data_IF_360929970284
#
_entry.id   IF_360929970284
#
_cell.length_a   1.000
_cell.length_b   1.000
_cell.length_c   1.000
_cell.angle_alpha   90.00
_cell.angle_beta   90.00
_cell.angle_gamma   90.00
#
_symmetry.space_group_name_H-M   'P 1'
#
loop_
_entity.id
_entity.type
_entity.pdbx_description
1 polymer ?
#
# COMPACT_ATOMS: atom_id res chain seq x y z
N UNK A 1 4.57 5.32 21.48
CA UNK A 1 3.54 4.52 20.76
C UNK A 1 4.22 3.27 20.71
N UNK A 2 5.16 3.10 19.72
CA UNK A 2 6.02 2.17 19.10
C UNK A 2 6.50 0.69 19.69
N UNK A 3 7.46 2.09 20.88
CA UNK A 3 8.22 1.41 21.69
C UNK A 3 7.40 0.51 23.15
N UNK A 4 5.95 1.32 23.23
CA UNK A 4 5.13 0.68 24.39
C UNK A 4 4.44 -0.32 24.05
N UNK A 5 4.33 -0.30 23.17
CA UNK A 5 3.77 -1.69 21.99
C UNK A 5 4.29 -2.91 22.23
N UNK A 6 5.86 -2.19 21.45
CA UNK A 6 6.80 -3.75 21.38
C UNK A 6 7.00 -4.18 22.88
N UNK A 7 7.45 -3.37 24.15
CA UNK A 7 7.44 -4.03 25.36
C UNK A 7 5.93 -4.35 25.75
N UNK A 8 4.73 -3.64 25.31
CA UNK A 8 3.51 -4.65 25.91
C UNK A 8 3.37 -6.26 24.95
N UNK A 9 3.56 -6.17 23.86
CA UNK A 9 3.88 -7.53 23.04
C UNK A 9 4.54 -8.86 23.67
N UNK A 10 6.41 -7.90 24.28
CA UNK A 10 7.01 -8.70 25.14
C UNK A 10 6.92 -9.57 26.09
N UNK A 11 6.26 -8.15 26.87
CA UNK A 11 5.67 -8.67 28.10
C UNK A 11 4.23 -10.11 28.73
N UNK A 12 3.23 -9.23 27.36
CA UNK A 12 2.36 -10.55 27.72
C UNK A 12 2.49 -11.48 27.37
N UNK A 13 3.20 -11.75 26.07
CA UNK A 13 3.76 -12.46 25.29
C UNK A 13 2.08 -13.51 24.54
N UNK A 14 1.06 -12.66 23.96
CA UNK A 14 0.38 -13.25 23.22
C UNK A 14 -0.04 -14.17 22.56
N UNK A 15 -0.56 -15.66 23.13
CA UNK A 15 -0.84 -16.75 21.97
C UNK A 15 -1.26 -16.29 20.34
N UNK A 16 -0.24 -16.33 19.76
CA UNK A 16 -0.64 -16.40 18.23
C UNK A 16 -1.90 -17.21 17.75
N UNK A 17 -3.21 -17.27 17.41
CA UNK A 17 -4.40 -17.44 17.27
C UNK A 17 -4.38 -18.18 15.94
N UNK A 18 -3.79 -17.15 15.22
CA UNK A 18 -3.80 -17.50 13.62
C UNK A 18 -3.00 -18.33 12.92
N UNK A 19 -3.47 -19.36 12.39
CA UNK A 19 -2.45 -20.35 11.77
C UNK A 19 -1.40 -20.01 10.86
N UNK A 20 0.00 -20.61 10.95
CA UNK A 20 1.26 -19.89 9.98
C UNK A 20 0.84 -19.93 8.99
N UNK A 21 -0.01 -20.69 8.28
CA UNK A 21 -0.52 -21.32 6.71
C UNK A 21 -2.09 -21.00 6.62
N UNK A 22 -2.68 -20.43 6.39
CA UNK A 22 -3.94 -20.58 6.02
C UNK A 22 -4.65 -21.46 5.38
N UNK A 23 -5.49 -22.00 5.15
CA UNK A 23 -5.93 -22.79 4.10
C UNK A 23 -6.53 -21.64 2.99
N UNK A 24 -6.87 -20.39 3.25
CA UNK A 24 -6.98 -19.51 2.03
C UNK A 24 -5.85 -19.18 1.10
N UNK A 25 -4.69 -19.88 1.28
CA UNK A 25 -3.60 -19.63 0.69
C UNK A 25 -3.82 -20.11 -1.26
N UNK A 26 -4.84 -20.79 -1.49
CA UNK A 26 -5.10 -20.91 -2.68
C UNK A 26 -6.22 -20.05 -3.28
N UNK A 27 -6.00 -18.74 -2.64
CA UNK A 27 -7.29 -17.57 -3.25
C UNK A 27 -8.81 -17.96 -2.94
N UNK A 28 -9.27 -18.56 -2.59
CA UNK A 28 -10.59 -18.45 -1.88
C UNK A 28 -10.72 -17.77 -0.76
N UNK A 29 -10.01 -16.93 -0.25
CA UNK A 29 -9.92 -15.91 1.22
C UNK A 29 -11.19 -15.19 0.87
N UNK A 30 -11.88 -14.64 1.87
CA UNK A 30 -13.07 -14.10 2.15
C UNK A 30 -12.22 -12.36 1.81
N UNK A 31 -11.02 -12.42 2.31
CA UNK A 31 -11.00 -11.03 2.86
C UNK A 31 -10.20 -10.08 1.27
N UNK A 32 -9.37 -11.22 0.54
CA UNK A 32 -8.81 -10.67 -1.12
C UNK A 32 -9.10 -11.63 -1.39
N UNK A 33 -9.37 -11.55 -2.98
CA UNK A 33 -9.64 -12.72 -4.14
C UNK A 33 -8.31 -13.08 -4.92
N UNK A 34 -7.92 -14.09 -4.52
CA UNK A 34 -6.57 -14.49 -6.15
C UNK A 34 -5.61 -15.21 -4.82
N UNK A 35 -4.77 -16.08 -5.23
CA UNK A 35 -4.37 -16.86 -4.77
C UNK A 35 -3.01 -15.92 -4.20
N UNK A 36 -2.04 -16.46 -3.21
CA UNK A 36 -1.00 -15.58 -2.04
C UNK A 36 -0.04 -15.29 -3.09
N UNK A 37 0.90 -15.89 -4.09
CA UNK A 37 0.94 -15.61 -5.06
C UNK A 37 0.47 -15.67 -6.35
N UNK A 38 0.81 -14.88 -7.14
CA UNK A 38 1.69 -13.89 -6.86
C UNK A 38 1.10 -11.99 -6.23
N UNK A 39 -0.35 -12.39 -5.42
CA UNK A 39 -1.04 -11.62 -5.06
C UNK A 39 -0.16 -10.73 -3.54
N UNK A 40 0.51 -11.60 -3.12
CA UNK A 40 1.04 -11.10 -1.78
C UNK A 40 1.65 -9.93 -2.12
N UNK A 41 2.45 -9.50 -3.47
CA UNK A 41 3.33 -8.41 -3.31
C UNK A 41 2.11 -7.43 -3.64
N UNK A 42 1.13 -7.47 -4.61
CA UNK A 42 -0.04 -6.36 -4.73
C UNK A 42 -0.35 -6.15 -3.79
N UNK A 43 -0.75 -6.79 -2.61
CA UNK A 43 -2.35 -6.56 -1.41
C UNK A 43 -1.36 -5.80 -0.32
N UNK A 44 0.13 -6.54 0.11
CA UNK A 44 1.06 -5.92 0.93
C UNK A 44 2.05 -4.98 0.73
N UNK A 45 1.41 -4.05 0.43
CA UNK A 45 1.97 -2.50 -0.35
C UNK A 45 2.83 -2.01 1.18
N UNK A 46 4.24 -1.47 1.01
CA UNK A 46 5.03 -1.36 2.25
C UNK A 46 5.24 -2.29 3.13
N UNK A 47 4.78 -3.20 3.42
CA UNK A 47 4.96 -4.51 4.24
C UNK A 47 6.19 -5.45 3.41
N UNK A 48 5.99 -6.07 2.01
CA UNK A 48 6.22 -6.66 1.37
C UNK A 48 7.55 -6.00 0.57
N UNK A 49 7.12 -5.04 -0.40
CA UNK A 49 8.11 -4.11 -0.76
C UNK A 49 7.31 -3.01 -0.85
N UNK A 50 7.90 -1.97 -1.58
CA UNK A 50 7.29 -0.30 -1.91
C UNK A 50 8.36 0.69 -2.67
N UNK A 51 7.42 0.75 -3.87
CA UNK A 51 7.93 2.00 -4.72
C UNK A 51 7.71 3.00 -4.40
N UNK A 52 6.53 3.35 -3.64
CA UNK A 52 6.52 5.08 -2.65
C UNK A 52 7.53 5.06 -1.72
N UNK A 53 8.18 4.19 -1.29
CA UNK A 53 9.62 4.33 -0.41
C UNK A 53 10.66 4.44 -1.31
N UNK A 54 11.03 4.07 -2.54
CA UNK A 54 12.01 5.04 -3.78
C UNK A 54 11.71 6.23 -3.75
N UNK A 55 10.74 6.50 -4.15
CA UNK A 55 10.19 7.87 -4.45
C UNK A 55 10.49 8.98 -2.83
N UNK A 56 10.31 8.28 -2.12
CA UNK A 56 10.81 9.48 -0.40
C UNK A 56 12.41 9.34 -0.41
N UNK A 57 12.58 7.96 -1.06
CA UNK A 57 14.32 8.01 -0.57
C UNK A 57 14.76 8.79 -1.66
N UNK A 58 14.36 9.07 -2.91
CA UNK A 58 14.64 10.17 -3.86
C UNK A 58 14.81 12.05 -3.72
N UNK A 59 13.11 11.54 -3.54
CA UNK A 59 12.84 13.42 -3.58
C UNK A 59 13.21 14.02 -1.93
N UNK A 60 12.75 13.22 -1.14
CA UNK A 60 12.68 13.87 0.23
C UNK A 60 13.59 13.42 1.37
N UNK A 61 14.62 12.26 1.14
CA UNK A 61 15.09 12.30 1.83
C UNK A 61 16.40 12.44 1.83
N UNK A 62 16.94 12.90 0.61
CA UNK A 62 18.38 14.04 0.18
C UNK A 62 18.00 14.90 1.17
N UNK A 63 16.73 15.61 1.16
CA UNK A 63 16.76 17.01 1.56
C UNK A 63 16.71 17.01 3.19
N UNK A 64 16.84 15.85 4.36
CA UNK A 64 16.38 15.62 5.61
C UNK A 64 18.45 15.32 5.56
N UNK A 65 19.15 14.91 4.74
CA UNK A 65 20.37 14.76 4.92
C UNK A 65 21.32 15.78 5.19
N UNK A 66 21.62 16.26 6.43
CA UNK A 66 22.05 17.70 6.53
C UNK A 66 24.25 17.10 6.44
N UNK A 67 24.43 15.62 6.71
CA UNK A 67 26.05 15.16 7.17
C UNK A 67 25.34 13.60 6.32
N UNK A 68 26.62 13.16 5.32
CA UNK A 68 26.92 11.85 5.40
C UNK A 68 26.74 11.11 6.32
N UNK A 69 27.03 10.99 7.44
CA UNK A 69 26.34 10.31 8.48
C UNK A 69 25.80 9.86 9.17
N UNK A 70 24.66 10.84 8.37
CA UNK A 70 23.01 10.81 8.53
C UNK A 70 22.29 9.58 7.70
N UNK A 71 22.50 9.60 6.26
CA UNK A 71 22.08 8.74 5.28
C UNK A 71 21.91 7.04 5.83
N UNK A 72 22.74 6.90 7.04
CA UNK A 72 22.42 5.34 7.36
C UNK A 72 21.31 5.33 8.25
N UNK A 73 21.57 6.79 9.25
CA UNK A 73 20.48 6.35 9.92
C UNK A 73 19.05 6.67 10.04
N UNK A 74 18.78 8.03 8.76
CA UNK A 74 17.82 8.54 8.48
C UNK A 74 17.10 7.10 6.91
N UNK A 75 18.02 6.91 6.76
CA UNK A 75 17.51 5.45 5.13
C UNK A 75 17.18 4.42 5.76
N UNK A 76 18.33 3.85 6.46
CA UNK A 76 18.53 2.30 6.91
C UNK A 76 17.19 2.38 7.79
N UNK A 77 17.67 3.09 9.15
CA UNK A 77 16.97 3.63 10.18
C UNK A 77 15.28 3.29 10.46
N UNK A 78 14.86 4.32 9.59
CA UNK A 78 13.63 4.70 8.72
C UNK A 78 12.69 3.44 8.41
N UNK A 79 13.77 2.38 7.82
CA UNK A 79 12.85 1.06 7.19
C UNK A 79 13.05 0.63 8.01
N UNK A 80 14.23 0.15 8.84
CA UNK A 80 13.89 -0.56 9.76
C UNK A 80 12.80 -0.54 11.09
N UNK A 81 12.91 1.05 11.39
CA UNK A 81 11.35 1.27 12.09
C UNK A 81 10.14 0.76 11.81
N UNK A 82 9.81 1.17 10.55
CA UNK A 82 8.71 0.91 9.92
C UNK A 82 8.08 -0.96 9.87
N UNK A 83 9.31 -1.68 9.66
CA UNK A 83 9.50 -3.42 9.76
C UNK A 83 9.18 -3.33 10.64
N UNK A 84 9.60 -2.96 11.73
CA UNK A 84 9.28 -3.34 13.48
C UNK A 84 7.89 -3.08 13.23
N UNK A 85 7.17 -1.80 12.74
CA UNK A 85 5.84 -1.52 12.73
C UNK A 85 5.22 -2.59 12.49
N UNK A 86 5.45 -2.96 10.93
CA UNK A 86 4.89 -3.91 10.19
C UNK A 86 4.46 -5.52 11.23
N UNK A 87 5.52 -6.02 12.03
CA UNK A 87 5.80 -6.74 12.33
C UNK A 87 4.81 -7.36 13.88
N UNK A 88 4.61 -5.80 14.35
CA UNK A 88 3.51 -6.04 15.81
C UNK A 88 2.09 -5.50 15.06
N UNK A 89 2.00 -5.19 13.77
CA UNK A 89 0.86 -5.04 13.51
C UNK A 89 0.26 -6.63 12.95
N UNK A 90 0.95 -7.44 12.17
CA UNK A 90 0.91 -8.69 12.01
C UNK A 90 0.30 -9.45 13.40
N UNK A 91 0.99 -9.52 14.64
CA UNK A 91 0.76 -9.93 15.71
C UNK A 91 -0.05 -9.31 16.51
N UNK A 92 -0.88 -8.03 16.22
CA UNK A 92 -1.93 -7.55 16.60
C UNK A 92 -3.10 -8.11 16.00
N UNK A 93 -3.02 -8.48 14.80
CA UNK A 93 -4.03 -8.98 13.62
C UNK A 93 -4.27 -10.32 14.21
N UNK A 94 -2.95 -11.33 14.47
CA UNK A 94 -3.01 -12.73 14.63
C UNK A 94 -2.91 -13.19 16.26
N UNK A 95 -3.19 -12.60 17.19
CA UNK A 95 -3.64 -12.53 18.26
C UNK A 95 -5.45 -12.85 18.67
N UNK A 96 -5.77 -12.12 17.70
CA UNK A 96 -7.53 -11.66 17.62
C UNK A 96 -7.83 -13.36 17.55
N UNK A 97 -9.29 -13.61 17.76
CA UNK A 97 -10.06 -15.20 17.50
C UNK A 97 -9.70 -15.06 15.92
N UNK A 98 -9.52 -15.77 15.14
CA UNK A 98 -9.74 -15.82 13.35
C UNK A 98 -10.97 -15.58 13.17
N UNK A 99 -12.57 -16.27 13.69
CA UNK A 99 -13.42 -15.76 13.65
C UNK A 99 -13.94 -14.04 14.13
N UNK A 100 -13.23 -13.55 14.95
CA UNK A 100 -13.43 -12.33 14.96
C UNK A 100 -12.47 -11.48 13.74
N UNK A 101 -11.10 -12.02 13.17
CA UNK A 101 -10.53 -11.38 12.48
C UNK A 101 -11.70 -11.33 10.73
N UNK A 102 -11.83 -12.13 10.86
CA UNK A 102 -13.06 -12.81 9.89
C UNK A 102 -14.32 -11.75 9.70
N UNK A 103 -15.03 -11.45 10.51
CA UNK A 103 -15.88 -10.54 11.29
C UNK A 103 -15.61 -9.50 10.58
N UNK A 104 -14.36 -8.69 11.20
CA UNK A 104 -14.37 -7.50 11.33
C UNK A 104 -14.00 -7.21 9.83
N UNK A 105 -13.12 -8.14 8.84
CA UNK A 105 -12.00 -7.85 7.42
C UNK A 105 -13.07 -8.43 6.56
N UNK A 106 -14.13 -9.44 6.66
CA UNK A 106 -14.99 -9.89 5.47
C UNK A 106 -15.70 -8.53 4.75
N UNK A 107 -15.87 -8.49 3.31
CA UNK A 107 -17.41 -7.62 2.69
C UNK A 107 -18.44 -7.64 3.74
N UNK A 108 -19.53 -7.01 3.71
CA UNK A 108 -20.73 -7.08 4.88
C UNK A 108 -21.46 -7.74 3.22
N UNK A 109 -21.69 -7.93 2.17
CA UNK A 109 -21.83 -8.38 1.00
C UNK A 109 -21.40 -10.55 1.11
N UNK A 110 -20.50 -10.10 1.94
CA UNK A 110 -20.27 -12.11 2.13
C UNK A 110 -20.99 -12.23 3.50
N UNK A 111 -21.00 -11.68 4.62
CA UNK A 111 -20.96 -12.11 6.15
C UNK A 111 -22.42 -11.49 6.59
N UNK A 112 -23.09 -10.88 5.74
CA UNK A 112 -24.23 -9.73 6.05
C UNK A 112 -23.71 -8.98 7.05
N UNK A 113 -24.64 -7.86 7.31
CA UNK A 113 -24.59 -6.74 8.44
C UNK A 113 -25.32 -6.78 10.02
N UNK A 114 -25.42 -7.94 10.42
CA UNK A 114 -25.98 -8.37 11.45
C UNK A 114 -24.84 -9.18 12.10
N UNK A 115 -25.03 -9.33 13.47
CA UNK A 115 -23.83 -10.01 14.21
C UNK A 115 -24.37 -11.43 13.76
N UNK A 116 -25.50 -12.07 13.87
CA UNK A 116 -26.57 -13.44 13.54
C UNK A 116 -25.96 -13.56 12.35
N UNK A 117 -26.07 -13.07 10.96
CA UNK A 117 -25.72 -13.55 9.85
C UNK A 117 -24.21 -14.06 9.41
N UNK A 118 -23.38 -12.62 10.35
CA UNK A 118 -21.84 -13.15 10.12
C UNK A 118 -20.85 -14.30 11.01
N UNK A 119 -22.01 -14.46 12.60
CA UNK A 119 -21.45 -15.76 13.25
C UNK A 119 -21.91 -16.88 12.44
N UNK A 120 -22.89 -16.84 11.10
CA UNK A 120 -23.67 -17.91 10.61
C UNK A 120 -22.46 -18.48 9.40
N UNK A 121 -22.18 -17.41 8.76
CA UNK A 121 -21.35 -17.88 7.73
C UNK A 121 -20.10 -17.70 8.27
N UNK A 122 -19.28 -17.40 8.71
CA UNK A 122 -17.72 -17.75 9.25
C UNK A 122 -17.99 -18.67 9.92
N UNK A 123 -19.02 -19.48 11.09
CA UNK A 123 -18.75 -20.78 10.98
C UNK A 123 -18.93 -21.90 10.27
N UNK A 124 -19.60 -21.18 9.05
CA UNK A 124 -19.71 -22.40 8.30
C UNK A 124 -18.38 -22.27 7.45
N UNK A 125 -17.59 -21.54 7.35
CA UNK A 125 -15.73 -21.71 7.02
C UNK A 125 -15.05 -22.45 8.02
N UNK A 126 -15.98 -22.64 8.93
CA UNK A 126 -15.05 -23.31 9.81
C UNK A 126 -14.15 -22.85 11.07
N UNK A 127 -14.96 -21.69 11.52
CA UNK A 127 -14.00 -20.75 12.63
C UNK A 127 -14.89 -20.68 13.40
N UNK A 128 -14.58 -20.47 14.55
CA UNK A 128 -15.74 -20.33 15.74
C UNK A 128 -15.93 -18.82 16.34
N UNK A 129 -17.51 -18.38 16.31
CA UNK A 129 -17.54 -17.09 16.44
C UNK A 129 -19.30 -16.66 16.85
N UNK A 130 -19.37 -16.38 17.69
CA UNK A 130 -20.63 -16.26 18.52
C UNK A 130 -21.05 -15.01 18.22
N UNK A 131 -22.74 -14.34 18.33
CA UNK A 131 -23.04 -13.53 17.87
C UNK A 131 -22.97 -12.28 19.42
N UNK A 132 -22.93 -12.94 20.42
CA UNK A 132 -22.52 -12.83 21.89
C UNK A 132 -21.00 -12.15 21.97
N UNK A 133 -20.10 -13.19 21.52
CA UNK A 133 -18.86 -12.70 21.34
C UNK A 133 -18.44 -11.24 20.23
N UNK A 134 -18.44 -11.06 19.21
CA UNK A 134 -19.13 -10.10 18.30
C UNK A 134 -19.93 -8.69 19.20
N UNK A 135 -20.81 -8.49 19.59
CA UNK A 135 -21.59 -7.90 20.39
C UNK A 135 -21.02 -7.56 21.53
N UNK A 136 -20.37 -8.09 22.56
CA UNK A 136 -19.28 -8.17 23.58
C UNK A 136 -18.15 -7.38 22.95
N UNK A 137 -17.07 -7.77 21.96
CA UNK A 137 -16.31 -6.79 21.59
C UNK A 137 -16.55 -5.30 21.45
N UNK A 138 -17.89 -5.20 20.75
CA UNK A 138 -18.41 -4.05 19.89
C UNK A 138 -18.57 -2.94 20.88
N UNK A 139 -18.93 -3.47 22.27
CA UNK A 139 -19.01 -2.82 23.79
C UNK A 139 -18.29 -2.65 24.56
N UNK A 140 -16.88 -3.27 24.14
CA UNK A 140 -15.51 -2.94 25.29
C UNK A 140 -14.89 -2.04 24.41
N UNK A 141 -15.02 -1.97 22.95
CA UNK A 141 -14.23 -1.23 22.22
C UNK A 141 -15.23 0.17 22.54
N UNK A 142 -16.04 0.17 22.45
CA UNK A 142 -17.26 1.55 22.30
C UNK A 142 -17.50 1.32 21.35
N UNK A 143 -17.79 0.61 20.51
CA UNK A 143 -18.73 1.13 18.87
C UNK A 143 -20.10 0.18 18.92
N UNK A 144 -20.39 0.77 17.53
CA UNK A 144 -22.16 -0.34 17.71
C UNK A 144 -22.12 -1.28 17.11
N UNK A 145 -20.78 -1.58 16.16
CA UNK A 145 -20.19 -2.39 15.35
C UNK A 145 -19.01 -2.84 15.04
N UNK A 146 -18.49 -3.97 15.35
CA UNK A 146 -16.94 -4.42 14.64
C UNK A 146 -17.41 -4.86 13.50
N UNK A 147 -17.87 -5.44 12.64
CA UNK A 147 -18.65 -6.03 11.98
C UNK A 147 -17.84 -5.53 9.93
N UNK A 148 -17.52 -6.08 9.22
CA UNK A 148 -17.01 -5.15 7.93
C UNK A 148 -16.38 -3.60 7.84
N UNK A 149 -15.47 -3.38 9.04
CA UNK A 149 -14.22 -2.19 9.11
C UNK A 149 -13.27 -2.76 8.71
N UNK A 150 -13.54 -3.09 7.31
CA UNK A 150 -12.48 -3.44 6.44
C UNK A 150 -11.17 -2.49 6.33
N UNK A 151 -10.09 -2.95 6.65
CA UNK A 151 -9.08 -2.40 6.72
C UNK A 151 -7.76 -2.75 8.01
N UNK A 152 -6.57 -2.52 7.74
CA UNK A 152 -5.34 -2.69 9.09
C UNK A 152 -5.91 -2.04 10.07
N UNK A 153 -6.52 -1.15 10.01
CA UNK A 153 -6.08 0.10 11.05
C UNK A 153 -7.11 -0.37 11.94
N UNK A 154 -8.16 -0.51 11.92
CA UNK A 154 -9.46 -0.99 12.87
C UNK A 154 -9.05 -2.35 13.45
N UNK A 155 -8.72 -3.57 12.38
CA UNK A 155 -8.10 -4.81 13.06
C UNK A 155 -6.29 -4.58 13.56
N UNK A 156 -5.65 -3.63 13.69
CA UNK A 156 -4.48 -3.31 14.66
C UNK A 156 -5.09 -2.26 15.87
N UNK A 157 -6.00 -1.99 15.69
CA UNK A 157 -6.76 -1.34 17.21
C UNK A 157 -7.04 -2.24 18.08
N UNK A 158 -8.18 -3.13 17.62
CA UNK A 158 -8.90 -4.16 18.31
C UNK A 158 -7.50 -5.02 19.03
N UNK A 159 -6.69 -5.61 17.99
CA UNK A 159 -5.73 -6.62 18.48
C UNK A 159 -4.85 -5.80 19.53
N UNK A 160 -4.42 -4.30 19.03
CA UNK A 160 -3.52 -3.52 20.58
C UNK A 160 -4.38 -3.27 21.82
N UNK A 161 -5.93 -3.30 21.56
CA UNK A 161 -6.53 -2.77 22.75
C UNK A 161 -6.98 -3.97 23.83
N UNK A 162 -6.62 -5.52 23.07
CA UNK A 162 -6.68 -6.51 23.57
C UNK A 162 -5.18 -6.70 24.19
N UNK A 163 -4.12 -6.96 23.96
CA UNK A 163 -2.69 -7.04 24.51
C UNK A 163 -2.64 -6.13 26.01
N UNK A 164 -3.45 -4.51 25.25
CA UNK A 164 -2.90 -3.76 26.48
C UNK A 164 -4.03 -3.86 27.58
N UNK A 165 -5.01 -4.51 27.52
CA UNK A 165 -5.90 -5.28 28.76
C UNK A 165 -5.57 -6.21 29.55
N UNK A 166 -5.38 -6.79 28.38
CA UNK A 166 -4.49 -8.15 29.47
C UNK A 166 -3.40 -7.98 30.47
N UNK A 167 -2.81 -7.02 29.75
CA UNK A 167 -1.56 -6.12 30.64
C UNK A 167 -1.58 -5.82 31.75
N UNK A 168 -2.73 -4.62 31.68
CA UNK A 168 -3.46 -3.81 32.97
C UNK A 168 -4.56 -4.16 33.27
N UNK A 169 -4.71 -5.37 33.13
CA UNK A 169 -6.17 -6.62 33.56
C UNK A 169 -7.32 -5.57 33.92
N UNK A 170 -7.63 -4.84 32.35
CA UNK A 170 -9.00 -3.46 32.82
C UNK A 170 -9.31 -3.32 31.43
N UNK A 171 -10.36 -4.15 31.54
CA UNK A 171 -11.54 -3.86 30.33
C UNK A 171 -12.67 -2.75 30.10
N UNK A 172 -12.19 -1.92 31.21
CA UNK A 172 -12.51 -0.27 31.35
C UNK A 172 -11.66 0.20 30.79
N UNK A 173 -10.80 0.38 30.06
CA UNK A 173 -9.57 1.04 29.15
C UNK A 173 -10.19 0.21 27.82
N UNK A 174 -10.31 -0.75 27.59
CA UNK A 174 -10.43 -1.38 26.12
C UNK A 174 -11.20 0.23 24.98
N UNK A 175 -11.75 0.41 24.98
CA UNK A 175 -12.29 1.72 24.36
C UNK A 175 -11.40 2.74 24.31
N UNK A 176 -10.80 3.23 25.25
CA UNK A 176 -9.53 3.88 25.02
C UNK A 176 -8.35 3.90 24.67
N UNK A 177 -8.13 2.60 24.86
CA UNK A 177 -7.08 1.61 24.04
C UNK A 177 -7.13 1.93 22.63
N UNK A 178 -8.09 1.30 22.17
CA UNK A 178 -8.70 1.24 20.86
C UNK A 178 -9.00 2.45 20.29
N UNK A 179 -9.28 3.47 20.46
CA UNK A 179 -9.25 4.90 20.06
C UNK A 179 -8.14 6.07 19.71
N UNK A 180 -7.23 5.38 21.27
CA UNK A 180 -6.17 5.57 20.92
C UNK A 180 -4.98 5.29 19.78
N UNK A 181 -5.42 3.94 19.39
CA UNK A 181 -4.86 3.21 18.39
C UNK A 181 -4.86 3.33 17.05
N UNK A 182 -6.62 4.01 16.91
CA UNK A 182 -6.76 4.54 15.56
C UNK A 182 -6.27 5.66 15.56
N UNK A 183 -6.70 6.58 16.51
CA UNK A 183 -6.07 7.86 16.10
C UNK A 183 -4.23 7.94 16.01
N UNK A 184 -3.72 7.32 16.45
CA UNK A 184 -2.32 7.09 16.01
C UNK A 184 -1.82 6.87 14.77
N UNK A 185 -2.65 5.48 14.46
CA UNK A 185 -2.59 5.10 12.96
C UNK A 185 -3.13 5.97 11.73
N UNK A 186 -4.04 6.97 12.45
CA UNK A 186 -4.44 7.76 11.35
C UNK A 186 -3.56 9.01 11.35
N UNK A 187 -2.66 9.46 12.53
CA UNK A 187 -1.75 10.97 12.56
C UNK A 187 -0.55 10.14 11.60
N UNK A 188 -0.42 8.80 11.55
CA UNK A 188 0.34 7.62 10.47
C UNK A 188 0.01 8.22 8.97
N UNK A 189 -0.53 8.20 8.84
CA UNK A 189 -1.73 8.11 7.37
C UNK A 189 -1.29 9.38 6.79
N UNK A 190 -1.85 10.53 7.71
CA UNK A 190 -1.85 11.53 7.67
C UNK A 190 -0.22 12.15 7.16
N UNK A 191 0.37 11.29 8.19
CA UNK A 191 1.98 12.20 7.44
C UNK A 191 2.53 11.34 6.35
N UNK A 192 2.24 10.17 5.68
CA UNK A 192 2.37 10.03 4.79
C UNK A 192 1.84 10.72 3.20
N UNK A 193 0.57 11.18 4.13
CA UNK A 193 -0.42 11.92 2.80
C UNK A 193 0.27 13.31 2.47
N UNK A 194 1.11 13.77 3.70
CA UNK A 194 2.19 15.21 3.60
C UNK A 194 3.50 14.70 2.66
N UNK A 195 3.67 13.94 3.04
CA UNK A 195 5.31 13.53 2.08
C UNK A 195 4.65 13.34 0.95
N UNK A 196 3.82 12.26 0.49
CA UNK A 196 3.04 12.15 -0.47
C UNK A 196 2.71 13.62 -1.57
N UNK A 197 2.11 14.18 -0.75
CA UNK A 197 1.29 15.73 -1.33
C UNK A 197 3.08 16.31 -1.77
N UNK A 198 3.97 16.74 -0.45
CA UNK A 198 5.01 17.18 -1.29
C UNK A 198 5.82 16.67 -2.34
N UNK A 199 6.11 15.20 -2.49
CA UNK A 199 6.84 14.45 -3.82
C UNK A 199 6.08 14.45 -4.89
N UNK A 200 4.49 14.36 -4.84
CA UNK A 200 3.81 15.04 -5.69
C UNK A 200 3.68 16.62 -6.49
N UNK A 201 3.61 16.94 -5.73
CA UNK A 201 4.45 18.46 -6.23
C UNK A 201 5.50 19.19 -6.69
N UNK A 202 6.50 18.43 -6.19
CA UNK A 202 8.18 17.89 -7.07
C UNK A 202 7.78 17.32 -8.21
N UNK A 203 7.13 16.32 -8.69
CA UNK A 203 6.77 15.65 -9.90
C UNK A 203 6.27 16.48 -10.95
N UNK A 204 5.40 16.94 -10.34
CA UNK A 204 4.25 17.82 -11.30
C UNK A 204 5.21 18.83 -12.07
N UNK A 205 6.17 20.27 -11.06
CA UNK A 205 6.68 20.89 -11.25
C UNK A 205 8.15 20.40 -12.27
N UNK A 206 8.56 19.03 -12.12
CA UNK A 206 9.93 18.78 -12.92
C UNK A 206 8.98 18.10 -14.23
N UNK A 207 7.66 17.46 -14.30
CA UNK A 207 7.33 17.08 -15.23
C UNK A 207 6.67 18.45 -16.12
N UNK A 208 5.96 19.30 -15.88
CA UNK A 208 6.18 20.83 -16.44
C UNK A 208 7.17 21.26 -16.75
N UNK A 209 8.20 21.31 -16.27
CA UNK A 209 9.39 21.86 -16.26
C UNK A 209 10.35 21.30 -17.68
N UNK A 210 9.70 20.04 -17.70
CA UNK A 210 10.31 19.57 -19.32
C UNK A 210 10.29 20.30 -20.49
N UNK A 211 8.79 21.13 -20.55
CA UNK A 211 7.94 22.03 -21.26
C UNK A 211 8.09 22.89 -20.94
N UNK A 212 8.24 23.90 -19.70
CA UNK A 212 8.55 25.26 -19.31
C UNK A 212 9.33 25.32 -18.29
N UNK A 213 10.73 25.57 -18.72
CA UNK A 213 11.82 25.65 -17.41
C UNK A 213 11.41 26.36 -16.24
N UNK A 214 10.45 27.71 -16.56
CA UNK A 214 10.84 28.29 -15.49
C UNK A 214 10.22 28.10 -13.80
N UNK A 215 8.89 26.53 -14.59
CA UNK A 215 8.37 25.72 -13.41
C UNK A 215 9.01 24.95 -12.86
N UNK A 216 10.37 24.12 -13.20
CA UNK A 216 11.59 23.53 -12.64
C UNK A 216 12.32 24.19 -11.22
N UNK A 217 11.83 25.25 -11.14
CA UNK A 217 12.53 26.39 -10.23
C UNK A 217 11.86 26.05 -9.20
N UNK A 218 12.57 25.56 -7.85
CA UNK A 218 12.10 25.38 -6.49
C UNK A 218 12.05 26.43 -6.26
N UNK A 219 12.59 27.58 -6.11
CA UNK A 219 12.38 28.84 -5.62
C UNK A 219 11.82 30.01 -6.22
N UNK A 220 10.74 29.55 -7.47
CA UNK A 220 9.67 30.28 -7.70
C UNK A 220 8.27 30.32 -6.68
N UNK A 221 7.72 31.04 -6.26
CA UNK A 221 6.67 31.06 -5.36
C UNK A 221 5.79 30.70 -6.17
N UNK A 222 5.54 31.13 -7.55
CA UNK A 222 4.28 30.94 -8.29
C UNK A 222 4.24 29.44 -8.75
N UNK A 223 5.34 28.88 -9.24
CA UNK A 223 5.52 27.27 -9.28
C UNK A 223 5.52 26.57 -8.27
N UNK A 224 5.67 26.70 -7.43
CA UNK A 224 5.29 25.92 -6.33
C UNK A 224 3.50 26.03 -5.77
N UNK A 225 3.12 27.38 -5.85
CA UNK A 225 1.74 27.17 -5.51
C UNK A 225 1.23 26.63 -6.62
N UNK A 226 1.62 26.39 -8.21
CA UNK A 226 0.63 26.11 -9.11
C UNK A 226 1.28 24.45 -8.75
N UNK A 227 2.10 23.79 -8.63
CA UNK A 227 2.77 22.70 -8.16
C UNK A 227 1.54 22.37 -6.74
N UNK A 228 1.31 22.57 -5.88
CA UNK A 228 0.87 22.84 -4.86
C UNK A 228 -1.20 22.32 -5.06
N UNK A 229 -1.22 23.12 -5.52
CA UNK A 229 -2.56 23.34 -5.92
C UNK A 229 -2.92 22.05 -6.58
N UNK A 230 -2.29 21.74 -7.89
CA UNK A 230 -2.50 20.60 -8.79
C UNK A 230 -2.83 19.43 -7.93
N UNK A 231 -1.43 19.21 -6.95
CA UNK A 231 -0.94 18.00 -6.75
C UNK A 231 -2.89 17.51 -5.09
N UNK A 232 -2.77 18.99 -4.11
CA UNK A 232 -4.00 19.28 -3.35
C UNK A 232 -5.39 18.58 -4.17
N UNK A 233 -5.91 19.79 -5.50
CA UNK A 233 -6.50 19.36 -6.32
C UNK A 233 -7.15 18.07 -6.55
N UNK A 234 -6.03 17.17 -7.22
CA UNK A 234 -6.06 15.82 -7.26
C UNK A 234 -6.56 14.80 -6.33
N UNK A 235 -6.02 15.02 -5.57
CA UNK A 235 -6.31 14.54 -4.08
C UNK A 235 -7.61 14.91 -3.58
N UNK A 236 -8.23 15.81 -3.69
CA UNK A 236 -9.37 16.67 -3.36
C UNK A 236 -10.47 15.81 -4.33
N UNK A 237 -10.09 15.44 -5.71
CA UNK A 237 -10.88 15.53 -6.53
C UNK A 237 -11.33 13.84 -6.25
N UNK A 238 -9.70 12.50 -5.99
CA UNK A 238 -10.23 11.55 -5.49
C UNK A 238 -10.92 11.48 -4.40
N UNK A 239 -10.79 12.19 -3.12
CA UNK A 239 -11.42 12.07 -1.87
C UNK A 239 -12.93 12.26 -2.32
N UNK A 240 -13.44 13.19 -3.44
CA UNK A 240 -14.75 13.55 -3.72
C UNK A 240 -15.25 12.34 -4.14
N UNK A 241 -14.20 11.91 -5.30
CA UNK A 241 -14.65 10.15 -6.01
C UNK A 241 -14.89 9.49 -5.38
N UNK A 242 -13.99 9.47 -4.38
CA UNK A 242 -14.61 8.19 -2.98
C UNK A 242 -15.69 8.55 -2.64
N UNK A 243 -16.48 9.26 -2.31
CA UNK A 243 -17.59 9.52 -1.51
C UNK A 243 -18.84 8.84 -2.68
N UNK A 244 -18.81 10.05 -4.19
CA UNK A 244 -19.58 10.46 -4.90
C UNK A 244 -19.92 8.71 -5.30
N UNK A 245 -18.94 8.04 -5.74
CA UNK A 245 -19.27 6.79 -6.57
C UNK A 245 -18.22 6.13 -5.56
N UNK A 246 -18.56 5.28 -4.76
CA UNK A 246 -17.82 3.97 -3.74
C UNK A 246 -17.91 2.78 -4.47
N UNK A 247 -18.59 2.42 -6.20
CA UNK A 247 -18.14 1.41 -6.98
C UNK A 247 -17.22 1.72 -7.82
N UNK A 248 -17.16 2.63 -8.31
CA UNK A 248 -16.29 2.99 -9.26
C UNK A 248 -14.74 4.31 -8.83
N UNK A 249 -14.68 4.61 -7.68
CA UNK A 249 -13.98 5.41 -6.71
C UNK A 249 -12.59 4.58 -6.47
N UNK A 250 -12.66 4.69 -4.92
CA UNK A 250 -11.34 4.08 -4.02
C UNK A 250 -11.63 2.33 -4.12
N UNK A 251 -12.80 1.67 -4.63
CA UNK A 251 -12.40 0.58 -4.91
C UNK A 251 -11.82 -0.30 -6.10
N UNK A 252 -12.01 0.46 -6.95
CA UNK A 252 -11.26 0.08 -8.48
C UNK A 252 -9.96 0.86 -8.52
N UNK A 253 -9.52 1.99 -7.63
CA UNK A 253 -7.97 2.54 -7.88
C UNK A 253 -7.18 1.45 -7.23
N UNK A 254 -7.70 0.53 -5.95
CA UNK A 254 -6.90 -0.49 -4.66
C UNK A 254 -6.27 -0.94 -5.78
N UNK A 255 -7.15 -1.94 -6.72
CA UNK A 255 -6.28 -3.14 -7.18
C UNK A 255 -5.06 -2.52 -8.42
N UNK A 256 -4.71 -1.07 -8.98
CA UNK A 256 -3.84 -0.77 -9.16
C UNK A 256 -3.15 -0.34 -8.49
N UNK A 257 -3.40 0.39 -7.18
CA UNK A 257 -2.42 0.85 -6.49
C UNK A 257 -1.18 0.10 -6.15
N UNK A 258 -1.58 -1.78 -5.50
CA UNK A 258 -0.55 -2.25 -5.26
C UNK A 258 0.54 -2.67 -6.74
N UNK A 259 -0.11 -2.87 -7.93
CA UNK A 259 0.29 -2.80 -8.75
C UNK A 259 1.58 -2.06 -9.40
N UNK A 260 0.87 -0.96 -9.01
CA UNK A 260 1.49 0.54 -9.68
C UNK A 260 2.80 0.79 -8.74
N UNK A 261 2.22 0.48 -7.31
CA UNK A 261 3.63 0.85 -6.24
C UNK A 261 4.77 -0.47 -6.88
N UNK A 262 4.24 -1.61 -6.88
CA UNK A 262 4.95 -2.78 -7.20
C UNK A 262 6.34 -2.56 -8.47
N UNK A 263 5.55 -2.03 -9.45
CA UNK A 263 6.32 -1.57 -11.16
C UNK A 263 7.40 -0.22 -10.31
N UNK A 264 6.81 0.58 -9.51
CA UNK A 264 8.04 1.46 -9.09
C UNK A 264 8.65 0.86 -8.49
N UNK A 265 8.66 -0.01 -7.62
CA UNK A 265 9.92 -0.84 -6.73
C UNK A 265 10.64 -1.13 -7.31
N UNK A 266 10.40 -2.53 -8.56
CA UNK A 266 10.92 -2.43 -9.74
C UNK A 266 11.82 -1.87 -10.72
N UNK A 267 11.56 -0.85 -11.17
CA UNK A 267 12.02 0.70 -11.60
C UNK A 267 12.86 1.40 -10.73
N UNK A 268 13.16 1.23 -9.40
CA UNK A 268 14.22 1.79 -8.26
C UNK A 268 15.32 0.84 -8.63
N UNK A 269 15.10 -0.40 -8.68
CA UNK A 269 15.98 -1.59 -8.03
C UNK A 269 16.88 -1.59 -9.53
N UNK A 270 15.65 -1.67 -10.57
CA UNK A 270 17.04 -1.66 -12.15
C UNK A 270 17.60 -0.14 -11.77
N UNK A 271 17.02 1.05 -11.67
CA UNK A 271 18.21 2.35 -11.85
C UNK A 271 19.41 2.22 -10.69
N UNK A 272 18.91 1.40 -9.16
CA UNK A 272 20.28 0.72 -8.71
C UNK A 272 21.00 -0.13 -9.14
N UNK A 273 20.70 -1.02 -10.12
CA UNK A 273 21.33 -2.11 -10.57
C UNK A 273 22.32 -1.32 -11.64
N UNK A 274 22.02 -0.33 -12.46
CA UNK A 274 22.18 0.32 -13.65
C UNK A 274 23.62 1.40 -12.70
N UNK A 275 23.31 1.96 -11.76
CA UNK A 275 24.05 2.99 -10.83
C UNK A 275 25.42 1.77 -10.04
N UNK A 276 25.35 0.96 -9.79
CA UNK A 276 26.07 -0.14 -9.32
C UNK A 276 27.30 -0.25 -10.71
N UNK A 277 26.91 -0.56 -11.88
CA UNK A 277 27.53 -0.91 -13.27
C UNK A 277 28.03 0.37 -13.34
N UNK A 278 27.82 1.10 -13.17
CA UNK A 278 28.14 2.51 -13.90
C UNK A 278 29.13 3.07 -13.09
N UNK A 279 29.49 2.36 -11.22
CA UNK A 279 30.41 2.54 -10.86
C UNK A 279 31.39 1.83 -10.53
N UNK A 280 31.42 0.84 -11.21
CA UNK A 280 32.14 -0.77 -10.97
C UNK A 280 32.04 -1.06 -10.35
N UNK A 281 31.09 -0.94 -9.61
CA UNK A 281 30.50 -2.39 -8.39
C UNK A 281 30.08 -3.33 -8.47
N UNK A 282 30.19 -3.81 -10.22
CA UNK A 282 29.43 -4.76 -10.61
C UNK A 282 29.11 -6.30 -9.73
N UNK A 283 30.25 -6.40 -9.02
CA UNK A 283 30.42 -7.18 -7.50
C UNK A 283 29.40 -7.54 -6.61
N UNK A 284 28.36 -6.62 -6.56
CA UNK A 284 27.69 -5.90 -5.72
C UNK A 284 25.85 -6.22 -6.39
N UNK A 285 26.00 -6.36 -7.65
CA UNK A 285 25.10 -6.18 -8.57
C UNK A 285 23.70 -7.16 -8.05
N UNK A 286 24.41 -8.51 -7.64
CA UNK A 286 23.13 -9.22 -7.31
C UNK A 286 22.26 -9.04 -5.82
N UNK A 287 22.89 -7.72 -5.37
CA UNK A 287 21.14 -7.10 -4.47
C UNK A 287 20.56 -6.54 -4.77
N UNK A 288 20.44 -6.04 -5.90
CA UNK A 288 19.40 -5.54 -6.18
C UNK A 288 18.84 -6.13 -7.66
N UNK A 289 19.75 -7.03 -8.49
CA UNK A 289 19.10 -7.70 -9.79
C UNK A 289 18.38 -9.08 -8.65
N UNK A 290 18.67 -9.97 -8.00
CA UNK A 290 18.13 -10.94 -7.42
C UNK A 290 16.62 -10.79 -7.12
N UNK A 291 16.35 -9.06 -6.58
CA UNK A 291 15.08 -8.87 -6.05
C UNK A 291 14.77 -8.42 -6.47
N UNK A 292 15.01 -7.61 -7.96
CA UNK A 292 14.43 -7.18 -9.26
C UNK A 292 14.08 -8.32 -10.09
N UNK A 293 14.68 -9.61 -10.65
CA UNK A 293 14.00 -10.67 -11.26
C UNK A 293 12.64 -11.48 -10.39
N UNK A 294 12.48 -11.36 -8.99
CA UNK A 294 11.69 -11.68 -8.45
C UNK A 294 10.50 -11.22 -8.34
N UNK A 295 10.48 -9.64 -7.93
CA UNK A 295 9.63 -8.33 -8.31
C UNK A 295 8.71 -8.43 -9.58
N UNK A 296 9.96 -8.33 -10.62
CA UNK A 296 9.58 -8.26 -12.15
C UNK A 296 8.81 -9.70 -12.35
N UNK A 297 9.17 -10.87 -11.91
CA UNK A 297 8.47 -12.03 -12.28
C UNK A 297 6.33 -12.04 -11.82
N UNK A 298 6.96 -11.64 -10.16
CA UNK A 298 5.99 -11.51 -9.48
C UNK A 298 4.69 -10.57 -10.15
N UNK A 299 5.24 -9.26 -10.39
CA UNK A 299 4.40 -8.59 -10.89
C UNK A 299 4.23 -8.18 -12.05
N UNK A 300 4.66 -8.84 -13.07
CA UNK A 300 3.99 -8.91 -14.41
C UNK A 300 3.15 -10.11 -14.38
N UNK A 301 3.42 -10.96 -13.53
CA UNK A 301 2.44 -12.29 -13.57
C UNK A 301 1.10 -11.71 -12.65
N UNK A 302 1.02 -10.68 -11.57
CA UNK A 302 -0.03 -10.20 -10.89
C UNK A 302 -0.79 -9.76 -12.15
N UNK A 303 0.07 -8.69 -12.39
CA UNK A 303 -0.66 -7.78 -13.81
C UNK A 303 -1.08 -8.39 -14.77
N UNK A 304 -0.43 -9.63 -15.63
CA UNK A 304 -1.18 -10.42 -16.81
C UNK A 304 -2.36 -11.03 -15.72
N UNK A 305 -2.60 -11.43 -14.84
CA UNK A 305 -4.32 -11.71 -14.04
C UNK A 305 -4.67 -10.65 -13.89
N UNK A 306 -4.11 -9.89 -13.19
CA UNK A 306 -5.86 -8.53 -13.03
C UNK A 306 -6.03 -8.47 -14.26
N UNK A 307 -5.28 -8.11 -15.36
CA UNK A 307 -6.40 -8.15 -16.72
C UNK A 307 -6.72 -9.44 -17.59
N UNK A 308 -6.40 -10.35 -17.38
CA UNK A 308 -6.93 -11.39 -18.16
C UNK A 308 -7.21 -12.81 -17.40
N UNK A 309 -7.54 -12.87 -15.90
CA UNK A 309 -7.66 -13.42 -15.27
C UNK A 309 -9.65 -13.64 -15.52
N UNK A 310 -9.77 -14.73 -16.03
CA UNK A 310 -11.19 -15.20 -16.32
C UNK A 310 -12.39 -15.17 -14.86
N UNK A 311 -11.51 -15.29 -13.67
CA UNK A 311 -12.56 -15.10 -12.44
C UNK A 311 -12.91 -13.61 -12.45
N UNK A 312 -14.02 -13.05 -12.61
CA UNK A 312 -14.39 -11.61 -12.28
C UNK A 312 -13.95 -11.10 -11.32
N UNK A 313 -13.34 -11.64 -9.98
CA UNK A 313 -13.33 -11.35 -8.97
C UNK A 313 -11.71 -11.08 -8.72
N UNK A 314 -11.21 -11.28 -9.75
CA UNK A 314 -9.48 -10.91 -10.50
C UNK A 314 -9.20 -10.26 -11.40
N UNK A 315 -9.89 -10.61 -12.37
CA UNK A 315 -9.45 -9.75 -13.96
C UNK A 315 -10.65 -9.07 -14.09
N UNK A 316 -9.99 -7.51 -14.44
CA UNK A 316 -10.70 -6.31 -14.70
C UNK A 316 -11.44 -6.44 -16.14
N UNK A 317 -11.00 -7.22 -16.87
CA UNK A 317 -11.80 -7.29 -18.15
C UNK A 317 -12.72 -8.53 -17.79
N UNK A 318 -12.90 -9.49 -16.98
CA UNK A 318 -13.89 -10.13 -16.99
C UNK A 318 -15.24 -9.81 -16.20
N UNK A 319 -14.30 -9.00 -15.23
CA UNK A 319 -15.41 -8.18 -14.40
C UNK A 319 -16.21 -7.02 -15.17
N UNK A 320 -15.62 -6.68 -16.30
CA UNK A 320 -16.36 -5.58 -17.35
C UNK A 320 -17.13 -6.33 -18.42
N UNK A 321 -16.94 -8.08 -18.28
CA UNK A 321 -17.56 -8.36 -18.94
C UNK A 321 -19.27 -9.07 -18.80
N UNK A 322 -19.15 -9.43 -17.25
CA UNK A 322 -19.91 -9.87 -16.31
C UNK A 322 -20.65 -9.21 -16.23
N UNK A 323 -20.59 -7.55 -16.01
CA UNK A 323 -21.87 -6.23 -15.73
C UNK A 323 -22.36 -5.78 -17.42
N UNK A 324 -22.14 -6.31 -18.35
CA UNK A 324 -21.77 -5.98 -19.97
C UNK A 324 -23.07 -6.68 -20.28
N UNK A 325 -22.76 -7.90 -19.89
CA UNK A 325 -23.98 -8.99 -20.12
C UNK A 325 -25.03 -8.69 -19.21
N UNK A 326 -25.25 -8.78 -17.84
CA UNK A 326 -26.35 -7.83 -17.21
C UNK A 326 -26.91 -6.64 -17.72
N UNK A 327 -26.37 -6.08 -18.35
CA UNK A 327 -26.88 -4.42 -19.28
C UNK A 327 -27.78 -5.27 -20.39
N UNK A 328 -26.58 -5.89 -21.47
CA UNK A 328 -27.16 -6.96 -22.21
C UNK A 328 -28.71 -7.32 -21.95
N UNK A 329 -28.67 -8.23 -20.83
CA UNK A 329 -29.54 -8.92 -20.08
C UNK A 329 -31.10 -8.02 -19.62
N UNK A 330 -30.43 -6.79 -19.54
CA UNK A 330 -31.66 -6.40 -18.73
C UNK A 330 -31.35 -6.30 -16.92
N UNK A 331 -30.47 -7.12 -16.63
CA UNK A 331 -30.50 -7.43 -14.73
C UNK A 331 -29.40 -6.49 -14.18
N UNK A 332 -29.84 -6.02 -13.44
CA UNK A 332 -28.96 -5.63 -12.24
C UNK A 332 -28.16 -6.08 -11.59
N UNK A 333 -27.05 -6.21 -11.71
CA UNK A 333 -25.72 -7.33 -10.69
C UNK A 333 -25.55 -6.37 -9.64
N UNK A 334 -25.86 -7.07 -8.66
CA UNK A 334 -24.83 -6.48 -7.03
C UNK A 334 -23.39 -6.50 -7.51
N UNK A 335 -22.43 -5.34 -6.92
CA UNK A 335 -23.22 -4.28 -6.14
C UNK A 335 -24.05 -3.01 -7.00
N UNK A 336 -24.06 -2.91 -7.49
CA UNK A 336 -24.31 -2.08 -8.59
C UNK A 336 -25.94 -1.89 -8.43
N UNK A 337 -26.39 -0.97 -7.96
CA UNK A 337 -27.90 -0.60 -7.89
C UNK A 337 -28.91 0.20 -8.79
N UNK A 338 -28.00 0.26 -10.09
CA UNK A 338 -28.79 1.17 -11.29
C UNK A 338 -27.82 0.76 -12.40
N UNK A 339 -28.80 0.67 -13.76
CA UNK A 339 -27.79 0.28 -14.70
C UNK A 339 -26.97 1.28 -15.38
N UNK A 340 -26.65 2.74 -14.66
CA UNK A 340 -25.67 3.68 -14.62
C UNK A 340 -24.25 3.20 -13.84
N UNK A 341 -24.97 2.65 -12.76
CA UNK A 341 -23.74 2.22 -11.60
C UNK A 341 -23.01 0.94 -12.66
N UNK A 342 -23.75 0.35 -13.41
CA UNK A 342 -23.27 -1.05 -14.06
C UNK A 342 -22.43 -0.69 -15.48
N UNK A 343 -22.83 0.38 -16.31
CA UNK A 343 -21.91 0.88 -16.93
C UNK A 343 -20.75 1.71 -16.25
N UNK A 344 -20.97 2.41 -15.41
CA UNK A 344 -19.33 2.86 -14.68
C UNK A 344 -18.59 1.58 -14.26
N UNK A 345 -18.89 0.83 -13.61
CA UNK A 345 -18.20 -0.66 -13.41
C UNK A 345 -17.31 -0.96 -14.79
N UNK A 346 -18.40 -1.11 -16.01
CA UNK A 346 -17.88 -1.56 -16.95
C UNK A 346 -16.77 -0.92 -17.20
N UNK A 347 -16.88 0.79 -17.88
CA UNK A 347 -15.96 1.48 -18.15
C UNK A 347 -14.76 1.42 -17.33
N UNK A 348 -14.92 2.00 -15.94
CA UNK A 348 -13.74 1.83 -14.81
C UNK A 348 -12.64 0.57 -14.63
N UNK A 349 -13.70 -0.64 -15.23
CA UNK A 349 -12.52 -1.57 -15.20
C UNK A 349 -11.73 -1.93 -16.49
N UNK A 350 -12.58 -1.29 -17.80
CA UNK A 350 -11.53 -1.34 -18.72
C UNK A 350 -10.28 -0.10 -19.07
N UNK A 351 -10.98 1.12 -18.11
CA UNK A 351 -9.26 1.90 -17.79
C UNK A 351 -8.24 0.98 -17.13
N UNK A 352 -8.69 0.76 -16.02
CA UNK A 352 -8.08 -0.04 -15.20
C UNK A 352 -7.18 -1.26 -15.69
N UNK A 353 -7.50 -1.68 -16.77
CA UNK A 353 -7.09 -2.62 -17.67
C UNK A 353 -6.21 -2.47 -18.69
N UNK A 354 -6.07 -0.98 -18.93
CA UNK A 354 -5.80 -0.41 -19.85
C UNK A 354 -4.20 0.42 -18.96
N UNK A 355 -4.44 0.84 -17.59
CA UNK A 355 -3.94 1.52 -17.23
C UNK A 355 -3.06 0.34 -16.59
N UNK A 356 -3.25 -0.54 -16.16
CA UNK A 356 -2.34 -1.87 -15.78
C UNK A 356 -1.48 -2.54 -17.14
N UNK A 357 -2.05 -2.64 -18.22
CA UNK A 357 -1.31 -2.48 -19.35
C UNK A 357 0.03 -1.83 -19.64
N UNK A 358 -0.22 -0.36 -19.40
CA UNK A 358 0.84 0.47 -19.54
C UNK A 358 1.81 0.95 -18.31
N UNK A 359 1.32 0.27 -17.35
CA UNK A 359 2.79 0.25 -16.17
C UNK A 359 3.27 -1.15 -16.54
N UNK A 360 2.69 -1.87 -16.77
CA UNK A 360 3.49 -3.15 -17.12
C UNK A 360 4.40 -3.11 -18.69
N UNK A 361 4.12 -2.01 -19.41
CA UNK A 361 4.88 -1.88 -20.87
C UNK A 361 6.29 -0.67 -20.12
N UNK A 362 5.95 -0.22 -19.44
CA UNK A 362 6.94 1.29 -18.69
C UNK A 362 7.84 0.04 -17.76
N UNK A 363 7.51 -0.73 -17.59
CA UNK A 363 8.33 -1.35 -16.67
C UNK A 363 9.01 -2.19 -17.81
N UNK A 364 8.76 -2.68 -19.05
CA UNK A 364 9.58 -3.69 -19.67
C UNK A 364 10.36 -2.43 -20.39
N UNK A 365 10.01 -1.28 -20.60
CA UNK A 365 10.66 -0.84 -21.31
C UNK A 365 12.07 0.07 -20.49
N UNK A 366 11.48 0.00 -18.99
CA UNK A 366 12.80 0.59 -18.37
C UNK A 366 13.82 -0.54 -18.40
N UNK A 367 13.28 -1.88 -18.37
CA UNK A 367 14.25 -3.14 -18.33
C UNK A 367 15.25 -2.93 -19.69
N UNK A 368 14.37 -2.86 -20.59
CA UNK A 368 15.48 -3.06 -22.22
C UNK A 368 16.34 -1.69 -21.95
N UNK A 369 15.72 -0.75 -21.65
CA UNK A 369 16.57 0.42 -21.68
C UNK A 369 17.99 0.21 -20.22
N UNK A 370 17.50 -0.14 -19.53
CA UNK A 370 19.16 -0.57 -18.57
C UNK A 370 19.62 -1.38 -18.95
N UNK A 371 19.57 -2.61 -19.99
CA UNK A 371 20.08 -3.39 -20.07
C UNK A 371 21.31 -2.90 -21.38
N UNK A 372 20.53 -1.85 -22.16
CA UNK A 372 21.62 -1.28 -23.32
C UNK A 372 22.52 0.32 -22.43
N UNK A 373 22.16 0.70 -21.21
CA UNK A 373 22.85 1.50 -20.03
C UNK A 373 23.99 0.32 -19.62
N UNK A 374 23.81 -0.32 -19.50
CA UNK A 374 24.93 -1.55 -18.66
C UNK A 374 25.93 -2.26 -19.44
N UNK A 375 25.33 -2.07 -20.96
CA UNK A 375 26.27 -2.43 -21.56
C UNK A 375 27.28 -1.41 -22.47
N UNK A 376 26.72 -0.16 -22.64
CA UNK A 376 27.69 0.36 -22.32
C UNK A 376 28.48 1.12 -21.14
N UNK A 377 28.15 0.95 -19.80
CA UNK A 377 28.64 1.17 -19.14
C UNK A 377 29.73 0.08 -18.91
N UNK A 378 29.64 -1.40 -19.36
CA UNK A 378 30.79 -1.79 -19.06
C UNK A 378 31.78 -1.98 -20.43
N UNK A 379 31.86 -1.20 -21.33
CA UNK A 379 32.62 -0.98 -22.52
C UNK A 379 33.54 0.07 -21.77
N UNK A 380 33.29 0.89 -20.89
CA UNK A 380 34.43 1.45 -19.85
C UNK A 380 35.11 0.63 -19.07
N UNK A 381 36.88 1.49 -18.62
CA UNK A 381 37.08 0.73 -17.44
C UNK A 381 37.06 1.18 -16.67
N UNK A 382 37.03 2.89 -16.69
CA UNK A 382 36.37 4.20 -15.58
C UNK A 382 35.29 3.50 -15.50
N UNK A 383 34.82 4.39 -14.05
CA UNK A 383 33.61 4.38 -13.55
C UNK A 383 32.75 5.86 -14.55
N UNK A 384 31.40 5.63 -14.72
CA UNK A 384 30.62 6.55 -15.41
C UNK A 384 29.62 7.36 -15.26
N UNK A 385 29.72 7.19 -13.96
CA UNK A 385 28.76 8.15 -12.69
C UNK A 385 29.45 9.75 -12.63
N UNK A 386 28.91 10.39 -12.98
CA UNK A 386 28.53 12.05 -12.30
C UNK A 386 28.44 12.19 -11.24
N UNK A 387 29.39 12.27 -10.06
CA UNK A 387 28.86 12.79 -8.50
C UNK A 387 28.31 14.16 -8.71
N UNK A 388 27.61 14.69 -7.90
CA UNK A 388 27.53 16.23 -7.24
C UNK A 388 28.69 16.65 -6.65
N UNK A 389 29.12 18.00 -6.84
CA UNK A 389 30.27 18.38 -6.52
C UNK A 389 30.04 18.57 -5.12
N UNK A 390 30.72 18.32 -4.42
CA UNK A 390 30.54 18.42 -3.00
C UNK A 390 30.87 19.85 -2.31
N UNK A 391 29.89 20.39 -1.57
CA UNK A 391 29.08 21.58 -1.31
C UNK A 391 29.30 21.51 0.00
N UNK A 392 30.56 22.30 0.89
CA UNK A 392 30.43 21.88 2.02
C UNK A 392 29.72 23.38 2.73
N UNK A 393 29.14 22.45 4.13
CA UNK A 393 28.65 23.94 4.69
C UNK A 393 29.09 25.02 5.50
N UNK A 394 29.32 26.06 4.19
CA UNK A 394 30.13 27.48 4.66
C UNK A 394 29.26 27.98 6.24
N UNK A 395 30.38 28.43 6.37
CA UNK A 395 30.35 28.40 8.36
C UNK A 395 29.13 29.63 8.66
N UNK A 396 29.02 30.26 7.54
CA UNK A 396 28.84 31.95 7.54
C UNK A 396 26.96 32.36 7.61
N UNK A 397 26.25 30.92 6.89
CA UNK A 397 24.84 31.33 7.12
C UNK A 397 24.06 30.50 8.70
N UNK A 398 24.56 31.76 9.29
CA UNK A 398 23.68 32.04 10.42
C UNK A 398 22.52 32.24 9.99
N UNK A 399 21.49 31.85 10.19
CA UNK A 399 19.61 32.36 9.62
C UNK A 399 20.03 32.89 11.21
N UNK A 400 19.26 34.27 10.67
CA UNK A 400 18.35 35.02 11.94
C UNK A 400 16.84 34.98 11.32
#
# INVERSE_FOLDING_TARGET
>A
MIVGLAVGIVFAMPEMKMPAVTKFIDGTGPVFSGAMFPFLFITIACGAISGFHALVSSGTTPKLVERESHIRFIGYGAMLMESFVAIMALICASVLDPGVYFAMNSPAALIGTTVESASQVINGWGFVVTPEMLSGIARDVGEGSILSRAGGAPTFAVGMAHIITEIFNSRAMMAFWYHFAILFEALFILTAVDAGTRACRFMVQDLVGTVVPSMANNRSWLGNMAGTTVAVAGWGFFVYQGVVDPLGGINTLWPLFGIGNQMLASMALILGTVVLFKMKKQRYAWVTILPTVWLFITSMTAGWQKIFHEKPSIGFLAQANKFRKGLDEGVIIAPAKSVADMQTIVFSNQINAALCAFFMLVAVTMLISAFFVIRRALRSDLPTTHESVVTLRNKEVRHV
#
